data_IF_837841379115
#
_entry.id   IF_837841379115
#
_cell.length_a   1.000
_cell.length_b   1.000
_cell.length_c   1.000
_cell.angle_alpha   90.00
_cell.angle_beta   90.00
_cell.angle_gamma   90.00
#
_symmetry.space_group_name_H-M   'P 1'
#
loop_
_entity.id
_entity.type
_entity.pdbx_description
1 polymer ?
#
# COMPACT_ATOMS: atom_id res chain seq x y z
N UNK A 1 -2.25 -4.61 -10.57
CA UNK A 1 -1.02 -4.81 -10.81
C UNK A 1 -0.73 -3.34 -11.84
N UNK A 2 0.21 -2.49 -12.00
CA UNK A 2 0.64 -1.90 -13.07
C UNK A 2 1.47 -2.28 -13.52
N UNK A 3 1.76 -2.63 -15.03
CA UNK A 3 2.41 -3.32 -15.83
C UNK A 3 3.95 -2.62 -16.28
N UNK A 4 4.95 -3.18 -16.60
CA UNK A 4 6.05 -2.37 -16.77
C UNK A 4 5.95 -1.04 -17.97
N UNK A 5 6.51 -0.21 -17.55
CA UNK A 5 6.10 0.96 -18.70
C UNK A 5 6.70 1.18 -19.74
N UNK A 6 7.52 0.34 -19.86
CA UNK A 6 8.33 0.23 -20.84
C UNK A 6 8.57 -1.32 -21.58
N UNK A 7 9.75 -2.28 -22.86
CA UNK A 7 10.14 -3.07 -22.81
C UNK A 7 11.05 -3.94 -22.04
N UNK A 8 10.95 -4.89 -21.33
CA UNK A 8 12.21 -5.58 -20.14
C UNK A 8 11.99 -4.48 -19.19
N UNK A 9 10.91 -3.57 -18.60
CA UNK A 9 11.06 -2.91 -17.38
C UNK A 9 10.23 -4.17 -16.46
N UNK A 10 10.16 -3.91 -15.20
CA UNK A 10 9.35 -4.91 -13.69
C UNK A 10 7.98 -3.57 -13.47
N UNK A 11 7.26 -4.71 -13.47
CA UNK A 11 6.02 -4.37 -13.08
C UNK A 11 5.79 -3.63 -11.57
N UNK A 12 4.81 -3.34 -11.46
CA UNK A 12 4.80 -2.51 -10.01
C UNK A 12 3.48 -3.00 -9.48
N UNK A 13 3.16 -2.80 -7.62
CA UNK A 13 2.14 -2.83 -7.46
C UNK A 13 2.30 -2.36 -5.88
N UNK A 14 1.44 -1.22 -5.47
CA UNK A 14 1.27 -0.81 -4.25
C UNK A 14 0.24 -1.13 -3.57
N UNK A 15 0.77 -1.52 -1.82
CA UNK A 15 0.05 -1.71 -0.85
C UNK A 15 -0.08 -0.83 0.03
N UNK A 16 -1.35 -0.80 0.89
CA UNK A 16 -0.99 -0.11 2.29
C UNK A 16 -2.02 -0.90 3.18
N UNK A 17 -1.15 -1.95 3.89
CA UNK A 17 -1.86 -2.87 4.99
C UNK A 17 -2.17 -1.57 6.04
N UNK A 18 -3.18 -2.43 6.11
CA UNK A 18 -4.35 -1.52 7.61
C UNK A 18 -3.75 -2.35 8.88
N UNK A 19 -3.07 -1.64 9.52
CA UNK A 19 -2.66 -1.78 10.90
C UNK A 19 -3.58 -1.43 12.03
N UNK A 20 -3.57 -2.24 12.76
CA UNK A 20 -4.95 -2.72 14.04
C UNK A 20 -3.60 -1.65 15.02
N UNK A 21 -4.90 -0.24 15.35
CA UNK A 21 -3.56 0.17 16.38
C UNK A 21 -4.77 0.52 17.56
N UNK A 22 -3.66 0.96 19.16
CA UNK A 22 -4.34 1.10 20.08
C UNK A 22 -3.67 2.47 20.55
N UNK A 23 -5.13 3.31 20.87
CA UNK A 23 -5.31 4.59 21.05
C UNK A 23 -4.58 5.03 22.54
N UNK A 24 -3.81 5.91 22.44
CA UNK A 24 -2.95 6.39 23.85
C UNK A 24 -4.13 6.85 24.94
N UNK A 25 -5.06 6.82 24.76
CA UNK A 25 -6.53 7.04 25.33
C UNK A 25 -7.38 6.47 25.68
N UNK A 26 -6.99 4.93 25.26
CA UNK A 26 -7.63 3.86 25.66
C UNK A 26 -7.55 2.91 26.96
N UNK A 27 -8.64 3.10 27.96
CA UNK A 27 -8.52 2.15 29.62
C UNK A 27 -8.49 1.15 29.41
N UNK A 28 -8.20 0.32 28.81
CA UNK A 28 -7.59 -1.32 28.78
C UNK A 28 -6.91 -1.49 27.50
N UNK A 29 -5.93 -0.80 27.34
CA UNK A 29 -5.21 -1.31 25.93
C UNK A 29 -4.22 -2.70 26.14
N UNK A 30 -4.34 -3.11 27.39
CA UNK A 30 -4.00 -5.11 27.70
C UNK A 30 -5.21 -5.88 26.92
N UNK A 31 -6.06 -5.56 27.29
CA UNK A 31 -7.37 -6.34 26.77
C UNK A 31 -7.66 -5.78 25.07
N UNK A 32 -7.24 -4.79 24.87
CA UNK A 32 -7.48 -3.94 23.20
C UNK A 32 -6.36 -5.30 22.79
N UNK A 33 -5.10 -5.28 23.42
CA UNK A 33 -3.85 -6.28 22.70
C UNK A 33 -4.40 -7.57 22.25
N UNK A 34 -4.95 -7.79 23.99
CA UNK A 34 -5.23 -9.43 23.87
C UNK A 34 -6.73 -9.48 22.70
N UNK A 35 -7.31 -8.67 22.44
CA UNK A 35 -8.15 -8.85 21.74
C UNK A 35 -7.77 -8.81 19.92
N UNK A 36 -6.99 -8.18 19.53
CA UNK A 36 -5.98 -7.89 18.70
C UNK A 36 -4.73 -8.89 18.15
N UNK A 37 -4.13 -9.56 19.09
CA UNK A 37 -3.95 -10.90 18.97
C UNK A 37 -4.62 -12.03 18.75
N UNK A 38 -5.99 -12.44 19.60
CA UNK A 38 -7.01 -13.72 19.24
C UNK A 38 -7.20 -13.28 17.24
N UNK A 39 -7.71 -12.10 17.15
CA UNK A 39 -8.23 -12.13 15.60
C UNK A 39 -7.25 -11.98 14.37
N UNK A 40 -6.37 -11.22 15.14
CA UNK A 40 -4.80 -12.17 14.36
C UNK A 40 -4.50 -13.28 13.78
N UNK A 41 -4.63 -14.08 14.91
CA UNK A 41 -4.20 -15.81 15.24
C UNK A 41 -4.65 -15.92 14.11
N UNK A 42 -3.94 -17.31 13.23
CA UNK A 42 -3.97 -18.01 12.15
C UNK A 42 -5.36 -18.72 11.61
N UNK A 43 -5.96 -18.65 12.60
CA UNK A 43 -7.66 -19.70 12.27
C UNK A 43 -8.27 -18.57 12.32
N UNK A 44 -8.88 -17.20 12.91
CA UNK A 44 -9.79 -16.12 12.96
C UNK A 44 -9.54 -15.17 12.11
N UNK A 45 -8.05 -15.09 11.60
CA UNK A 45 -7.34 -13.96 10.47
C UNK A 45 -7.58 -14.26 9.05
N UNK A 46 -7.26 -16.02 8.94
CA UNK A 46 -7.53 -16.60 7.45
C UNK A 46 -9.34 -17.05 7.65
N UNK A 47 -9.75 -16.87 8.36
CA UNK A 47 -11.26 -17.25 7.63
C UNK A 47 -11.92 -15.59 7.33
N UNK A 48 -11.44 -14.72 8.06
CA UNK A 48 -11.07 -13.03 7.69
C UNK A 48 -11.05 -12.92 6.45
N UNK A 49 -9.86 -13.26 5.76
CA UNK A 49 -9.27 -12.82 4.78
C UNK A 49 -10.00 -14.11 3.53
N UNK A 50 -10.54 -14.67 3.81
CA UNK A 50 -11.60 -15.64 2.69
C UNK A 50 -12.77 -15.35 2.59
N UNK A 51 -13.22 -14.72 3.78
CA UNK A 51 -14.62 -14.48 3.27
C UNK A 51 -14.85 -12.97 3.30
N UNK A 52 -13.88 -11.97 3.04
CA UNK A 52 -13.77 -10.51 2.42
C UNK A 52 -12.65 -10.54 1.67
N UNK A 53 -12.46 -11.24 0.85
CA UNK A 53 -11.16 -11.36 0.01
C UNK A 53 -9.70 -10.51 0.13
N UNK A 54 -10.06 -10.54 0.97
CA UNK A 54 -8.26 -10.11 1.75
C UNK A 54 -6.97 -10.63 1.91
N UNK A 55 -5.58 -10.46 1.53
CA UNK A 55 -5.08 -10.71 1.45
C UNK A 55 -4.22 -11.58 2.98
N UNK A 56 -4.19 -12.81 3.56
CA UNK A 56 -3.42 -12.85 4.99
C UNK A 56 -2.55 -12.46 5.05
N UNK A 57 -2.47 -12.00 6.24
CA UNK A 57 -1.35 -10.65 7.33
C UNK A 57 0.05 -12.17 7.79
N UNK A 58 -0.48 -13.48 7.70
CA UNK A 58 0.91 -14.03 8.37
C UNK A 58 0.93 -15.08 7.13
N UNK A 59 2.88 -15.47 7.10
CA UNK A 59 3.09 -16.03 6.20
C UNK A 59 2.53 -17.48 5.71
N UNK A 60 2.10 -18.32 6.88
CA UNK A 60 1.39 -19.74 6.92
C UNK A 60 0.35 -19.58 6.47
N UNK A 61 -0.21 -18.69 6.22
CA UNK A 61 -2.39 -18.50 5.85
C UNK A 61 -2.21 -18.97 3.84
N UNK A 62 -1.42 -18.98 3.62
CA UNK A 62 -1.29 -19.23 1.82
C UNK A 62 -1.51 -20.59 1.87
N UNK A 63 -0.85 -21.62 3.28
CA UNK A 63 -0.83 -22.66 2.81
C UNK A 63 -2.28 -23.32 3.85
N UNK A 64 -3.12 -22.67 3.98
CA UNK A 64 -4.43 -23.67 4.57
C UNK A 64 -5.03 -23.36 3.24
N UNK A 65 -5.83 -25.06 3.28
CA UNK A 65 -6.57 -25.83 2.49
C UNK A 65 -7.32 -24.79 1.77
N UNK A 66 -8.76 -23.87 2.20
CA UNK A 66 -9.43 -22.71 2.07
C UNK A 66 -8.75 -21.63 1.33
N UNK A 67 -7.61 -21.06 2.03
CA UNK A 67 -7.21 -20.09 1.26
C UNK A 67 -6.49 -20.74 -0.60
N UNK A 68 -6.11 -21.45 -0.71
CA UNK A 68 -5.54 -22.45 -1.80
C UNK A 68 -6.58 -22.64 -2.68
N UNK A 69 -7.67 -23.08 -2.37
CA UNK A 69 -8.94 -23.27 -3.16
C UNK A 69 -9.84 -21.93 -3.33
N UNK A 70 -9.47 -21.02 -2.98
CA UNK A 70 -9.66 -19.50 -3.07
C UNK A 70 -9.10 -18.96 -4.39
N UNK A 71 -9.40 -19.36 -5.79
CA UNK A 71 -9.43 -18.97 -7.10
C UNK A 71 -8.83 -17.06 -6.82
N UNK A 72 -9.21 -16.37 -6.49
CA UNK A 72 -8.81 -15.24 -6.28
C UNK A 72 -7.82 -14.84 -5.72
N UNK A 73 -7.64 -15.64 -4.66
CA UNK A 73 -6.35 -15.22 -3.08
C UNK A 73 -5.42 -15.90 -3.92
N UNK A 74 -5.62 -17.41 -4.80
CA UNK A 74 -4.20 -17.93 -4.61
C UNK A 74 -3.86 -17.34 -6.44
N UNK A 75 -4.46 -16.86 -6.96
CA UNK A 75 -4.06 -15.92 -8.17
C UNK A 75 -3.71 -14.42 -8.23
N UNK A 76 -3.85 -14.00 -6.83
CA UNK A 76 -3.24 -12.67 -6.90
C UNK A 76 -1.79 -12.75 -5.75
N UNK A 77 -1.79 -13.82 -5.31
CA UNK A 77 -0.56 -14.23 -4.28
C UNK A 77 0.76 -13.98 -5.31
N UNK A 78 0.90 -13.58 -6.47
CA UNK A 78 2.46 -13.63 -7.64
C UNK A 78 2.96 -12.19 -7.32
N UNK A 79 1.35 -11.28 -7.43
CA UNK A 79 1.78 -9.71 -7.20
C UNK A 79 2.45 -9.32 -5.57
N UNK A 80 2.44 -9.91 -5.01
CA UNK A 80 2.79 -9.24 -3.68
C UNK A 80 5.07 -9.65 -3.73
N UNK A 81 5.29 -10.24 -4.59
CA UNK A 81 6.56 -10.21 -5.41
C UNK A 81 6.77 -8.96 -6.03
N UNK A 82 6.08 -8.24 -6.54
CA UNK A 82 6.42 -7.20 -6.94
C UNK A 82 5.61 -5.37 -6.33
N UNK A 83 5.27 -6.17 -5.08
CA UNK A 83 4.54 -5.28 -4.03
C UNK A 83 5.43 -4.21 -3.73
N UNK A 84 5.16 -3.33 -3.41
CA UNK A 84 5.69 -2.28 -2.81
C UNK A 84 4.72 -1.73 -1.58
N UNK A 85 5.51 -1.17 -0.44
CA UNK A 85 4.05 -0.29 0.37
C UNK A 85 4.27 0.93 0.40
N UNK A 86 2.68 1.93 0.36
CA UNK A 86 3.07 3.20 0.69
C UNK A 86 3.53 3.56 1.53
N UNK A 87 4.36 4.81 1.37
CA UNK A 87 5.67 5.16 2.77
C UNK A 87 4.87 5.56 3.68
N UNK A 88 5.22 5.08 5.10
CA UNK A 88 4.72 5.54 6.51
C UNK A 88 5.53 6.59 7.28
N UNK A 89 4.96 7.53 6.11
CA UNK A 89 5.70 9.34 6.43
C UNK A 89 4.63 10.31 6.14
N UNK A 90 4.68 11.16 7.77
CA UNK A 90 3.77 12.25 8.03
C UNK A 90 3.53 12.85 6.27
N UNK A 91 4.52 13.41 5.69
CA UNK A 91 4.32 13.67 4.56
C UNK A 91 3.94 13.04 3.41
N UNK A 92 3.67 12.18 3.51
CA UNK A 92 3.01 11.44 2.48
C UNK A 92 1.83 12.27 1.70
N UNK A 93 0.74 12.42 2.55
CA UNK A 93 -0.24 13.40 1.64
C UNK A 93 0.09 13.84 1.01
N UNK A 94 1.00 15.45 1.13
CA UNK A 94 1.49 16.51 0.28
C UNK A 94 2.02 15.84 -0.39
N UNK A 95 2.94 14.69 -0.94
CA UNK A 95 3.96 13.82 -1.84
C UNK A 95 2.75 13.58 -2.81
N UNK A 96 1.46 12.98 -2.56
CA UNK A 96 0.75 12.44 -2.95
C UNK A 96 -0.20 13.04 -3.65
N UNK A 97 -0.55 14.20 -3.13
CA UNK A 97 -1.21 15.26 -3.83
C UNK A 97 -0.27 16.12 -5.18
N UNK A 98 0.95 16.49 -4.88
CA UNK A 98 1.76 17.10 -5.87
C UNK A 98 1.34 15.82 -6.88
N UNK A 99 2.13 14.61 -6.86
CA UNK A 99 2.15 13.80 -7.70
C UNK A 99 0.75 13.29 -8.97
N UNK A 100 -0.01 13.72 -7.60
CA UNK A 100 -1.63 13.22 -8.36
C UNK A 100 -1.96 14.62 -9.45
N UNK A 101 -1.87 15.56 -9.24
CA UNK A 101 -2.00 16.60 -10.02
C UNK A 101 -1.58 17.21 -11.13
N UNK A 102 0.06 16.55 -11.06
CA UNK A 102 1.17 16.18 -12.44
C UNK A 102 0.51 15.61 -13.02
N UNK A 103 0.17 14.41 -12.45
CA UNK A 103 -0.43 12.72 -13.61
C UNK A 103 -1.74 13.24 -14.12
N UNK A 104 -2.60 14.46 -13.58
CA UNK A 104 -3.89 14.82 -14.07
C UNK A 104 -3.61 15.46 -14.93
N UNK A 105 -2.68 16.40 -14.64
CA UNK A 105 -2.13 17.45 -15.53
C UNK A 105 -1.93 17.19 -16.99
N UNK A 106 -0.81 15.93 -17.19
CA UNK A 106 -0.46 15.13 -18.56
C UNK A 106 -1.34 14.43 -18.96
N UNK A 107 -2.48 13.91 -18.02
CA UNK A 107 -3.61 13.06 -18.98
C UNK A 107 -4.51 13.87 -19.40
N UNK A 108 -4.89 15.14 -18.85
CA UNK A 108 -5.24 16.04 -19.60
C UNK A 108 -4.85 16.84 -20.87
N UNK A 109 -4.06 16.79 -21.30
CA UNK A 109 -2.82 17.77 -21.91
C UNK A 109 -2.55 18.74 -22.03
N UNK A 110 -2.48 18.97 -20.21
CA UNK A 110 -1.96 20.84 -19.92
C UNK A 110 -0.56 20.81 -20.23
N UNK A 111 0.15 19.28 -19.20
CA UNK A 111 1.33 18.93 -19.25
C UNK A 111 2.15 18.23 -20.06
N UNK A 112 3.09 18.52 -20.91
CA UNK A 112 3.93 16.93 -21.47
C UNK A 112 4.64 16.31 -19.76
N UNK A 113 5.00 14.77 -20.01
CA UNK A 113 5.56 14.39 -19.18
C UNK A 113 6.85 15.12 -18.56
N UNK A 114 7.67 15.58 -19.33
CA UNK A 114 8.84 16.62 -18.69
C UNK A 114 8.11 17.18 -17.92
N UNK A 115 7.14 18.32 -18.17
CA UNK A 115 6.54 19.47 -17.52
C UNK A 115 5.72 18.89 -16.58
N UNK A 116 5.39 17.93 -16.22
CA UNK A 116 4.82 17.16 -15.07
C UNK A 116 6.15 16.93 -14.65
N UNK A 117 7.37 16.31 -14.37
CA UNK A 117 8.21 15.70 -13.40
C UNK A 117 9.14 17.16 -13.32
N UNK A 118 9.08 18.36 -14.05
CA UNK A 118 9.33 19.46 -13.45
C UNK A 118 8.99 20.03 -12.10
N UNK A 119 7.22 20.17 -12.25
CA UNK A 119 5.83 20.38 -10.78
C UNK A 119 6.44 20.02 -10.37
N UNK A 120 6.59 17.83 -10.64
CA UNK A 120 6.39 17.41 -9.20
C UNK A 120 7.97 18.45 -8.01
N UNK A 121 8.98 18.21 -9.52
CA UNK A 121 10.65 18.32 -8.48
C UNK A 121 10.30 19.90 -7.44
N UNK A 122 10.03 20.77 -8.00
CA UNK A 122 9.75 22.40 -7.60
C UNK A 122 8.70 21.88 -6.52
N UNK A 123 7.44 21.95 -6.76
CA UNK A 123 6.67 21.46 -5.46
C UNK A 123 6.92 20.54 -4.46
N UNK A 124 7.65 19.44 -4.44
CA UNK A 124 7.91 19.11 -3.58
C UNK A 124 9.16 19.66 -2.77
N UNK A 125 10.29 20.23 -3.31
CA UNK A 125 11.03 21.02 -3.08
C UNK A 125 10.42 21.75 -2.37
N UNK A 126 9.17 23.08 -2.86
CA UNK A 126 8.94 23.94 -2.08
C UNK A 126 8.47 23.62 -0.81
N UNK A 127 7.17 22.69 -0.62
CA UNK A 127 6.63 22.24 0.23
C UNK A 127 6.88 21.50 1.45
N UNK A 128 7.97 20.45 1.18
CA UNK A 128 8.56 19.78 1.77
C UNK A 128 9.98 20.26 2.41
N UNK A 129 10.71 21.31 1.40
CA UNK A 129 12.01 21.78 1.88
C UNK A 129 12.90 20.31 2.13
N UNK A 130 13.63 20.37 3.76
CA UNK A 130 14.91 19.07 3.62
C UNK A 130 14.12 18.03 3.99
N UNK A 131 12.82 18.08 3.88
CA UNK A 131 11.94 16.42 4.15
C UNK A 131 11.94 15.80 3.03
N UNK A 132 12.27 16.39 1.96
CA UNK A 132 12.19 15.67 0.79
C UNK A 132 13.80 15.30 -0.12
N UNK A 133 13.74 13.96 -0.37
CA UNK A 133 15.36 13.97 -1.01
C UNK A 133 14.92 14.08 -2.25
N UNK A 134 15.78 14.37 -3.15
CA UNK A 134 15.36 14.49 -4.72
C UNK A 134 16.65 14.06 -5.30
N UNK A 135 16.97 13.73 -6.43
CA UNK A 135 18.18 12.67 -6.78
C UNK A 135 17.71 12.46 -8.32
#
# INVERSE_FOLDING_TARGET
MIPAAGKGGQPNSLTHPLAYLISSQCEHPDLALALIDKVTDYGPNTRHAIASTHLGILKGQTEYKFYKDSRLLSEALYMLAYTTFLPNNPYWGSYSTITYEALAATVGGDFTPQEAVEFVVDELQRELGDNVIIR
#
